data_IF_100281368234
#
_entry.id   IF_100281368234
#
_cell.length_a   1.000
_cell.length_b   1.000
_cell.length_c   1.000
_cell.angle_alpha   90.00
_cell.angle_beta   90.00
_cell.angle_gamma   90.00
#
_symmetry.space_group_name_H-M   'P 1'
#
loop_
_entity.id
_entity.type
_entity.pdbx_description
1 polymer ?
#
# COMPACT_ATOMS: atom_id res chain seq x y z
N UNK A 1 -20.15 11.78 21.74
CA UNK A 1 -18.67 12.70 20.61
C UNK A 1 -17.67 11.42 21.15
N UNK A 2 -17.70 10.86 22.12
CA UNK A 2 -15.97 10.41 22.22
C UNK A 2 -15.55 8.71 22.46
N UNK A 3 -15.86 8.40 21.52
CA UNK A 3 -16.22 7.12 21.03
C UNK A 3 -14.92 6.90 19.86
N UNK A 4 -14.54 7.99 19.11
CA UNK A 4 -13.83 8.03 18.12
C UNK A 4 -12.53 8.61 17.83
N UNK A 5 -11.23 8.26 17.54
CA UNK A 5 -10.21 9.19 17.62
C UNK A 5 -10.82 10.21 16.92
N UNK A 6 -10.02 11.93 17.21
CA UNK A 6 -10.34 12.71 16.56
C UNK A 6 -9.27 13.30 15.48
N UNK A 7 -8.51 12.66 15.30
CA UNK A 7 -7.01 12.67 14.40
C UNK A 7 -7.76 11.93 13.62
N UNK A 8 -8.06 10.78 13.53
CA UNK A 8 -8.88 9.92 12.02
C UNK A 8 -9.82 10.08 11.66
N UNK A 9 -10.82 10.94 12.14
CA UNK A 9 -12.07 11.88 11.69
C UNK A 9 -11.36 13.12 10.83
N UNK A 10 -10.94 13.99 11.39
CA UNK A 10 -10.03 15.38 10.98
C UNK A 10 -9.61 14.50 9.68
N UNK A 11 -8.36 13.54 9.56
CA UNK A 11 -7.60 12.40 8.73
C UNK A 11 -8.54 12.04 7.09
N UNK A 12 -9.65 11.97 7.65
CA UNK A 12 -10.98 11.93 6.87
C UNK A 12 -11.23 13.05 6.00
N UNK A 13 -11.21 14.09 6.46
CA UNK A 13 -11.70 15.25 5.97
C UNK A 13 -10.86 15.64 5.05
N UNK A 14 -9.31 15.40 5.56
CA UNK A 14 -8.33 16.34 5.03
C UNK A 14 -8.25 15.10 3.42
N UNK A 15 -8.46 13.97 3.40
CA UNK A 15 -8.45 12.94 2.46
C UNK A 15 -9.40 13.60 1.68
N UNK A 16 -10.33 13.86 1.76
CA UNK A 16 -11.78 14.32 1.10
C UNK A 16 -11.35 15.54 0.53
N UNK A 17 -10.96 16.76 0.86
CA UNK A 17 -10.40 17.54 0.70
C UNK A 17 -9.47 17.95 -0.64
N UNK A 18 -8.55 16.79 0.00
CA UNK A 18 -6.82 16.21 -1.60
C UNK A 18 -7.89 15.55 -2.64
N UNK A 19 -8.96 14.75 -2.59
CA UNK A 19 -9.55 14.11 -3.36
C UNK A 19 -10.26 15.15 -4.35
N UNK A 20 -10.71 16.40 -4.10
CA UNK A 20 -10.76 17.40 -4.32
C UNK A 20 -10.06 18.31 -5.03
N UNK A 21 -9.25 18.76 -4.67
CA UNK A 21 -7.91 19.74 -5.17
C UNK A 21 -7.08 18.30 -6.30
N UNK A 22 -7.57 17.12 -6.22
CA UNK A 22 -7.25 16.49 -7.62
C UNK A 22 -7.95 15.94 -8.78
N UNK A 23 -9.35 16.37 -8.36
CA UNK A 23 -10.35 16.07 -9.17
C UNK A 23 -10.32 17.91 -10.19
N UNK A 24 -10.17 18.70 -9.59
CA UNK A 24 -10.10 19.89 -10.29
C UNK A 24 -8.62 20.49 -10.77
N UNK A 25 -7.75 20.13 -9.96
CA UNK A 25 -6.16 20.59 -10.56
C UNK A 25 -5.96 20.32 -11.34
N UNK A 26 -5.92 18.14 -11.16
CA UNK A 26 -5.33 17.38 -11.67
C UNK A 26 -6.10 16.43 -13.32
N UNK A 27 -7.55 16.66 -12.85
CA UNK A 27 -7.75 16.08 -14.11
C UNK A 27 -8.52 14.35 -13.44
N UNK A 28 -7.63 14.08 -12.12
CA UNK A 28 -8.80 13.11 -11.80
C UNK A 28 -10.25 12.85 -11.57
N UNK A 29 -10.76 11.86 -11.79
CA UNK A 29 -12.49 11.22 -11.82
C UNK A 29 -12.86 12.15 -10.27
N UNK A 30 -14.13 12.49 -10.57
CA UNK A 30 -14.75 12.60 -9.21
C UNK A 30 -14.61 12.07 -8.25
N UNK A 31 -14.53 12.51 -7.19
CA UNK A 31 -14.31 12.03 -5.86
C UNK A 31 -15.92 11.30 -5.48
N UNK A 32 -15.52 9.45 -5.10
CA UNK A 32 -16.89 8.86 -4.56
C UNK A 32 -16.75 8.37 -3.67
N UNK A 33 -17.79 8.06 -3.01
CA UNK A 33 -18.58 7.97 -1.24
C UNK A 33 -18.11 6.10 -1.23
N UNK A 34 -17.51 5.88 -0.22
CA UNK A 34 -17.61 4.37 -0.10
C UNK A 34 -18.29 3.62 -0.05
N UNK A 35 -18.74 2.51 -0.91
CA UNK A 35 -19.70 1.73 -0.85
C UNK A 35 -20.16 0.69 -0.04
N UNK A 36 -21.09 0.27 0.78
CA UNK A 36 -21.50 -0.67 1.56
C UNK A 36 -20.93 -1.99 0.97
N UNK A 37 -20.61 -2.14 0.20
CA UNK A 37 -20.34 -3.51 -0.57
C UNK A 37 -18.91 -3.44 -0.43
N UNK A 38 -18.21 -2.47 0.04
CA UNK A 38 -16.42 -2.27 0.47
C UNK A 38 -16.33 -3.39 1.18
N UNK A 39 -14.84 -3.94 0.81
CA UNK A 39 -14.45 -4.84 1.89
C UNK A 39 -13.25 -4.02 2.18
N UNK A 40 -12.79 -3.48 1.26
CA UNK A 40 -11.25 -2.41 1.83
C UNK A 40 -11.93 -1.08 2.49
N UNK A 41 -11.48 -1.05 3.75
CA UNK A 41 -11.51 -0.53 4.78
C UNK A 41 -10.27 -0.21 5.09
N UNK A 42 -9.93 1.63 5.37
CA UNK A 42 -8.69 1.68 5.56
C UNK A 42 -8.85 3.28 6.48
N UNK A 43 -8.48 3.36 7.80
CA UNK A 43 -8.37 4.94 8.33
C UNK A 43 -6.69 5.04 8.91
N UNK A 44 -6.64 6.41 8.96
CA UNK A 44 -5.59 6.68 9.72
C UNK A 44 -5.37 7.44 10.34
N UNK A 45 -4.14 7.21 11.29
CA UNK A 45 -4.06 8.00 12.81
C UNK A 45 -2.46 8.97 12.55
N UNK A 46 -2.25 9.97 12.56
CA UNK A 46 -1.67 10.82 12.53
C UNK A 46 -0.84 10.94 13.68
N UNK A 47 -1.56 10.94 14.59
CA UNK A 47 -1.02 11.16 16.22
C UNK A 47 -1.16 10.36 17.00
N UNK A 48 -0.56 10.31 18.27
CA UNK A 48 -0.58 9.73 19.38
C UNK A 48 -0.43 7.96 19.44
N UNK A 49 0.71 7.73 18.08
CA UNK A 49 0.94 6.58 18.04
C UNK A 49 2.21 5.94 18.15
N UNK A 50 2.00 4.96 19.19
CA UNK A 50 4.15 4.49 18.99
C UNK A 50 4.04 2.94 18.88
N UNK A 51 5.32 2.86 18.65
CA UNK A 51 5.62 1.44 18.49
C UNK A 51 6.73 0.54 19.04
N UNK A 52 6.76 -0.28 19.30
CA UNK A 52 7.51 -0.84 20.23
C UNK A 52 7.64 -1.83 19.86
N UNK A 53 8.87 -2.03 18.84
CA UNK A 53 9.91 -3.00 17.94
C UNK A 53 10.08 -4.44 19.00
N UNK A 54 10.77 -3.89 20.03
CA UNK A 54 11.25 -5.13 20.69
C UNK A 54 10.08 -6.24 21.32
N UNK A 55 8.96 -5.76 21.88
CA UNK A 55 7.98 -6.55 22.08
C UNK A 55 6.92 -7.04 20.75
N UNK A 56 7.24 -6.29 19.58
CA UNK A 56 6.21 -6.16 18.46
C UNK A 56 4.91 -5.65 18.93
N UNK A 57 4.63 -4.57 19.78
CA UNK A 57 3.52 -4.01 19.77
C UNK A 57 3.17 -2.27 19.47
N UNK A 58 2.35 -1.83 19.00
CA UNK A 58 1.89 -1.14 18.41
C UNK A 58 0.69 -0.46 19.82
N UNK A 59 0.79 0.58 20.20
CA UNK A 59 -0.20 1.67 21.10
C UNK A 59 -1.08 2.20 20.21
N UNK A 60 -1.82 2.19 19.97
CA UNK A 60 -3.59 3.07 19.17
C UNK A 60 -4.03 3.79 20.13
N UNK A 61 -4.45 5.19 19.96
CA UNK A 61 -5.71 5.58 20.18
C UNK A 61 -6.97 4.91 20.59
N UNK A 62 -7.40 4.81 21.67
CA UNK A 62 -8.35 4.16 21.95
C UNK A 62 -8.91 2.43 22.36
N UNK A 63 -7.66 2.02 21.67
CA UNK A 63 -7.56 0.49 21.48
C UNK A 63 -6.41 0.13 22.53
N UNK A 64 -5.45 0.92 22.99
CA UNK A 64 -4.32 0.71 23.68
C UNK A 64 -3.10 -0.12 22.85
N UNK A 65 -2.36 -0.99 23.60
CA UNK A 65 -1.11 -2.07 23.32
C UNK A 65 -2.22 -3.49 22.48
N UNK A 66 -1.39 -3.15 21.39
CA UNK A 66 -1.86 -4.38 20.57
C UNK A 66 -0.44 -5.20 19.67
N UNK A 67 -0.62 -6.85 19.68
CA UNK A 67 0.63 -7.25 19.38
C UNK A 67 0.54 -7.20 18.52
N UNK A 68 1.75 -7.22 16.78
CA UNK A 68 1.60 -6.80 15.86
C UNK A 68 2.95 -8.19 15.57
N UNK A 69 2.47 -8.54 13.92
CA UNK A 69 3.85 -9.67 13.06
C UNK A 69 4.51 -8.55 12.17
N UNK A 70 5.65 -8.00 12.71
CA UNK A 70 6.69 -7.18 11.92
C UNK A 70 7.14 -7.91 10.67
N UNK A 71 6.80 -7.52 9.19
CA UNK A 71 7.42 -8.10 8.50
C UNK A 71 8.79 -7.14 8.23
N UNK A 72 9.29 -6.06 8.41
CA UNK A 72 10.05 -5.59 8.37
C UNK A 72 10.78 -4.57 9.78
N UNK A 73 12.29 -4.48 10.39
CA UNK A 73 12.29 -3.82 11.10
C UNK A 73 12.05 -2.09 10.50
N UNK A 74 12.03 -1.64 11.65
CA UNK A 74 11.67 -0.12 11.55
C UNK A 74 12.95 0.69 12.49
N UNK A 75 14.26 0.71 12.27
CA UNK A 75 15.24 0.47 12.94
C UNK A 75 15.25 1.95 12.88
N UNK A 76 15.17 3.11 12.22
CA UNK A 76 15.42 4.36 11.78
C UNK A 76 14.10 5.04 11.72
N UNK A 77 14.38 6.32 12.81
CA UNK A 77 13.40 7.95 12.31
C UNK A 77 11.99 7.93 13.12
N UNK A 78 11.66 8.86 12.90
CA UNK A 78 10.11 9.05 13.61
C UNK A 78 8.75 8.58 12.96
N UNK A 79 8.13 8.28 13.88
CA UNK A 79 6.69 7.77 13.19
C UNK A 79 5.91 8.75 13.06
N UNK A 80 5.54 9.01 11.77
CA UNK A 80 4.93 9.91 11.54
C UNK A 80 3.33 9.43 11.29
N UNK A 81 2.95 8.83 10.82
CA UNK A 81 1.27 8.12 10.61
C UNK A 81 0.99 6.35 10.54
N UNK A 82 0.03 6.28 11.06
CA UNK A 82 -0.06 4.76 11.01
C UNK A 82 -1.46 4.73 10.18
N UNK A 83 -1.56 4.07 9.32
CA UNK A 83 -2.50 3.26 8.40
C UNK A 83 -3.16 1.90 8.86
N UNK A 84 -3.73 1.24 9.28
CA UNK A 84 -4.61 0.31 9.69
C UNK A 84 -5.52 0.24 8.16
N UNK A 85 -5.62 -0.80 7.55
CA UNK A 85 -6.20 -1.60 6.98
C UNK A 85 -6.90 -2.89 6.93
N UNK A 86 -7.90 -3.00 6.83
CA UNK A 86 -8.51 -4.46 6.30
C UNK A 86 -9.19 -4.76 5.35
N UNK A 87 -8.33 -5.97 4.78
CA UNK A 87 -8.81 -6.87 3.24
C UNK A 87 -10.14 -7.55 3.63
N UNK A 88 -10.91 -7.91 2.34
CA UNK A 88 -11.95 -8.37 2.38
C UNK A 88 -11.96 -9.72 2.85
N UNK A 89 -10.72 -10.27 3.44
CA UNK A 89 -10.30 -11.49 3.92
C UNK A 89 -10.57 -10.91 5.11
N UNK A 90 -10.58 -10.18 5.96
CA UNK A 90 -10.71 -10.23 7.21
C UNK A 90 -9.79 -9.62 7.97
N UNK A 91 -8.54 -9.70 7.30
CA UNK A 91 -7.03 -9.23 7.61
C UNK A 91 -6.75 -8.20 7.67
N UNK A 92 -6.08 -7.59 9.12
CA UNK A 92 -5.69 -6.28 8.94
C UNK A 92 -4.49 -5.95 8.88
N UNK A 93 -3.89 -4.88 8.75
CA UNK A 93 -2.48 -4.36 8.30
C UNK A 93 -2.10 -3.08 8.42
N UNK A 94 -1.14 -3.21 9.54
CA UNK A 94 -0.56 -1.93 9.67
C UNK A 94 0.90 -1.63 8.87
N UNK A 95 0.35 -0.35 8.47
CA UNK A 95 1.52 0.34 7.56
C UNK A 95 2.35 1.66 8.39
N UNK A 96 3.48 1.97 8.28
CA UNK A 96 3.73 2.76 9.26
C UNK A 96 4.37 3.86 8.19
N UNK A 97 3.90 5.29 8.52
CA UNK A 97 4.95 6.12 7.87
C UNK A 97 5.92 6.88 8.52
N UNK A 98 7.13 6.81 8.30
CA UNK A 98 8.47 7.15 9.42
C UNK A 98 9.06 8.11 8.41
N UNK A 99 9.51 9.00 9.00
CA UNK A 99 10.97 9.65 8.31
C UNK A 99 12.61 9.33 9.20
N UNK A 100 13.15 8.52 8.26
CA UNK A 100 14.65 8.32 8.76
C UNK A 100 15.33 8.94 9.11
N UNK A 101 14.99 10.57 8.76
CA UNK A 101 15.93 11.36 8.80
C UNK A 101 17.19 11.53 8.46
N UNK A 102 17.77 10.65 6.90
CA UNK A 102 18.60 10.77 6.57
C UNK A 102 18.44 11.85 5.62
N UNK A 103 20.17 12.60 5.08
CA UNK A 103 19.77 13.16 4.17
C UNK A 103 19.66 12.67 2.81
N UNK A 104 19.05 13.57 1.70
CA UNK A 104 18.91 13.11 0.67
C UNK A 104 20.75 12.90 0.04
N UNK A 105 20.60 11.95 -0.90
CA UNK A 105 22.63 11.66 -0.90
C UNK A 105 22.27 13.29 -1.74
N UNK A 106 23.37 13.54 -1.53
CA UNK A 106 24.12 15.03 -2.53
C UNK A 106 24.38 14.56 -3.69
N UNK A 107 24.03 15.28 -4.71
CA UNK A 107 23.77 15.77 -6.11
C UNK A 107 25.23 15.48 -6.40
N UNK A 108 25.09 13.89 -7.14
CA UNK A 108 26.83 13.79 -7.46
C UNK A 108 26.97 14.91 -9.30
N UNK A 109 27.95 14.95 -8.90
CA UNK A 109 28.31 15.73 -10.16
C UNK A 109 28.87 14.29 -11.27
N UNK A 110 28.16 14.55 -12.42
CA UNK A 110 27.71 13.95 -13.74
C UNK A 110 29.11 14.63 -14.71
N UNK A 111 29.86 13.56 -14.93
CA UNK A 111 30.44 13.57 -16.62
C UNK A 111 30.12 12.51 -17.51
N UNK A 112 30.55 13.26 -18.88
CA UNK A 112 30.30 12.04 -20.12
C UNK A 112 30.67 10.56 -19.33
N UNK A 113 31.78 10.48 -19.11
CA UNK A 113 32.31 9.40 -18.93
C UNK A 113 31.89 8.94 -17.64
N UNK A 114 30.92 9.15 -16.64
CA UNK A 114 30.20 8.51 -15.42
C UNK A 114 28.53 8.23 -15.94
N UNK A 115 28.13 8.69 -17.18
CA UNK A 115 26.58 8.47 -17.58
C UNK A 115 26.56 7.45 -17.91
N UNK A 116 25.83 6.63 -17.63
CA UNK A 116 25.27 5.34 -17.58
C UNK A 116 23.75 5.14 -18.19
N UNK A 117 23.88 4.54 -19.66
CA UNK A 117 22.20 4.69 -20.15
C UNK A 117 22.11 3.50 -19.39
N UNK A 118 20.81 3.16 -18.86
CA UNK A 118 19.98 2.55 -18.27
C UNK A 118 18.30 1.92 -19.40
N UNK A 119 18.23 1.11 -20.13
CA UNK A 119 17.34 0.32 -20.90
C UNK A 119 16.84 -0.35 -19.90
N UNK A 120 15.49 -0.78 -19.96
CA UNK A 120 14.65 -1.48 -18.88
C UNK A 120 13.96 -1.93 -20.24
N UNK A 121 13.75 -3.20 -19.49
CA UNK A 121 13.56 -4.30 -20.65
C UNK A 121 12.02 -5.41 -20.00
N UNK A 122 11.84 -6.05 -20.75
CA UNK A 122 10.57 -7.07 -20.35
C UNK A 122 11.38 -8.23 -20.25
N UNK A 123 12.61 -8.73 -20.75
CA UNK A 123 13.23 -9.61 -21.26
C UNK A 123 14.34 -9.66 -19.90
N UNK A 124 15.04 -9.15 -19.88
CA UNK A 124 15.67 -7.76 -19.06
C UNK A 124 15.16 -6.97 -18.21
N UNK A 125 15.66 -7.08 -16.77
CA UNK A 125 15.00 -6.09 -15.79
C UNK A 125 15.88 -4.77 -16.18
N UNK A 126 17.07 -4.59 -16.56
CA UNK A 126 17.94 -3.01 -17.11
C UNK A 126 19.07 -3.67 -17.18
N UNK A 127 19.43 -3.14 -18.39
CA UNK A 127 20.53 -3.24 -19.14
C UNK A 127 21.40 -1.91 -19.00
N UNK A 128 22.57 -1.98 -18.69
CA UNK A 128 23.47 -0.67 -18.68
C UNK A 128 24.37 -0.67 -19.80
N UNK A 129 24.50 0.59 -19.97
CA UNK A 129 25.38 1.28 -21.36
C UNK A 129 26.87 0.32 -21.03
N UNK A 130 27.40 0.00 -19.65
CA UNK A 130 28.67 -0.56 -19.51
C UNK A 130 28.51 -2.65 -19.76
N UNK A 131 27.77 -2.45 -20.79
CA UNK A 131 27.28 -4.20 -20.68
C UNK A 131 26.57 -4.99 -20.18
N UNK A 132 26.62 -4.20 -18.44
CA UNK A 132 26.10 -5.47 -17.74
C UNK A 132 24.17 -5.30 -17.76
N UNK A 133 23.85 -6.64 -17.98
CA UNK A 133 22.34 -7.22 -17.48
C UNK A 133 22.23 -7.40 -16.05
N UNK A 134 20.77 -6.17 -15.88
CA UNK A 134 20.28 -7.15 -14.69
C UNK A 134 19.00 -8.22 -14.72
N UNK A 135 19.03 -9.19 -14.17
CA UNK A 135 18.03 -10.22 -14.81
C UNK A 135 16.79 -9.92 -13.88
N UNK A 136 15.42 -10.53 -15.53
CA UNK A 136 14.55 -9.98 -14.30
C UNK A 136 14.08 -11.55 -13.79
N UNK A 137 13.16 -10.85 -12.32
CA UNK A 137 13.32 -12.31 -11.92
C UNK A 137 11.60 -12.85 -12.22
N UNK A 138 10.94 -12.10 -13.35
CA UNK A 138 9.61 -12.49 -14.00
C UNK A 138 8.24 -13.09 -12.66
N UNK A 139 8.26 -12.52 -11.25
CA UNK A 139 7.38 -12.52 -10.27
C UNK A 139 6.37 -12.87 -10.63
N UNK A 140 5.88 -11.23 -11.68
CA UNK A 140 4.78 -10.83 -12.13
C UNK A 140 3.75 -11.73 -13.63
N UNK A 141 4.99 -12.53 -14.25
CA UNK A 141 4.06 -13.32 -15.13
C UNK A 141 3.29 -14.35 -14.35
N UNK A 142 3.84 -14.74 -13.13
CA UNK A 142 3.56 -16.26 -12.38
C UNK A 142 1.96 -15.33 -11.27
N UNK A 143 2.17 -14.59 -11.18
CA UNK A 143 0.83 -13.92 -10.33
C UNK A 143 -0.43 -13.49 -11.25
N UNK A 144 -0.05 -13.44 -12.46
CA UNK A 144 -0.48 -12.35 -13.64
C UNK A 144 -1.27 -13.88 -14.01
N UNK A 145 -0.83 -14.96 -14.34
CA UNK A 145 -1.56 -16.40 -15.18
C UNK A 145 -2.79 -16.84 -13.92
N UNK A 146 -2.18 -17.00 -12.88
CA UNK A 146 -3.10 -17.14 -11.48
C UNK A 146 -3.60 -16.63 -11.49
N UNK A 147 -3.90 -15.54 -11.37
CA UNK A 147 -4.89 -14.09 -11.45
C UNK A 147 -6.08 -14.08 -12.55
N UNK A 148 -5.45 -13.97 -13.97
CA UNK A 148 -6.46 -14.72 -14.98
C UNK A 148 -7.29 -15.99 -14.69
N UNK A 149 -6.68 -17.23 -14.91
CA UNK A 149 -7.53 -18.25 -14.23
C UNK A 149 -8.61 -17.60 -12.86
N UNK A 150 -8.38 -17.13 -11.74
CA UNK A 150 -9.39 -16.90 -10.83
C UNK A 150 -10.61 -15.79 -11.16
N UNK A 151 -9.71 -14.90 -11.98
CA UNK A 151 -11.05 -14.24 -12.81
C UNK A 151 -11.97 -14.36 -13.81
N UNK A 152 -11.19 -15.26 -14.45
CA UNK A 152 -12.33 -16.51 -15.40
C UNK A 152 -12.86 -17.33 -14.95
N UNK A 153 -12.27 -17.75 -13.73
CA UNK A 153 -13.47 -18.63 -12.39
C UNK A 153 -14.55 -17.53 -12.04
N UNK A 154 -14.30 -16.71 -11.83
CA UNK A 154 -15.65 -15.46 -11.12
C UNK A 154 -16.78 -14.79 -12.04
N UNK A 155 -15.74 -14.59 -13.35
CA UNK A 155 -17.00 -14.44 -14.48
C UNK A 155 -17.64 -15.26 -15.27
N UNK A 156 -17.49 -16.68 -14.70
CA UNK A 156 -18.55 -17.56 -15.11
C UNK A 156 -19.46 -17.81 -14.18
N UNK A 157 -19.30 -17.50 -13.22
CA UNK A 157 -20.51 -17.81 -12.01
C UNK A 157 -21.39 -16.77 -12.07
N UNK A 158 -22.84 -17.02 -12.29
CA UNK A 158 -24.16 -15.93 -12.10
C UNK A 158 -24.10 -14.76 -11.15
N UNK A 159 -24.10 -13.67 -11.59
CA UNK A 159 -24.06 -12.54 -10.77
C UNK A 159 -25.22 -12.86 -9.42
N UNK A 160 -24.28 -12.28 -8.51
CA UNK A 160 -25.18 -11.80 -7.32
C UNK A 160 -25.19 -14.03 -6.40
N UNK A 161 -24.57 -14.54 -7.07
CA UNK A 161 -24.61 -16.28 -6.47
C UNK A 161 -23.79 -16.15 -5.29
N UNK A 162 -24.13 -16.97 -4.42
CA UNK A 162 -23.21 -17.29 -3.45
C UNK A 162 -21.43 -18.05 -3.47
N UNK A 163 -21.69 -18.76 -5.40
CA UNK A 163 -20.53 -19.55 -5.60
C UNK A 163 -19.97 -18.30 -6.12
N UNK A 164 -20.69 -17.29 -7.08
CA UNK A 164 -19.66 -16.12 -7.34
C UNK A 164 -18.97 -15.85 -5.80
N UNK A 165 -19.75 -15.39 -4.90
CA UNK A 165 -19.22 -14.75 -3.71
C UNK A 165 -17.75 -15.45 -3.22
N UNK A 166 -17.60 -17.00 -3.31
CA UNK A 166 -16.38 -17.84 -2.95
C UNK A 166 -15.60 -17.73 -4.00
N UNK A 167 -15.75 -17.55 -4.82
CA UNK A 167 -14.78 -17.38 -6.11
C UNK A 167 -13.92 -15.87 -5.87
N UNK A 168 -14.60 -14.93 -5.76
CA UNK A 168 -14.25 -13.54 -5.83
C UNK A 168 -13.38 -13.56 -4.02
N UNK A 169 -13.73 -14.34 -3.45
CA UNK A 169 -13.01 -15.05 -1.69
C UNK A 169 -11.82 -15.26 -2.27
N UNK A 170 -11.75 -15.94 -3.22
CA UNK A 170 -10.35 -16.97 -3.69
C UNK A 170 -9.78 -15.73 -4.51
N UNK A 171 -10.22 -14.97 -5.05
CA UNK A 171 -9.18 -14.40 -5.93
C UNK A 171 -9.02 -13.21 -5.24
N UNK A 172 -9.63 -12.40 -4.19
CA UNK A 172 -8.61 -11.77 -3.03
C UNK A 172 -7.52 -12.19 -2.25
N UNK A 173 -7.52 -13.58 -2.18
CA UNK A 173 -6.32 -14.25 -1.59
C UNK A 173 -5.38 -14.67 -2.07
N UNK A 174 -5.23 -14.41 -3.26
CA UNK A 174 -3.93 -14.84 -4.50
C UNK A 174 -3.38 -13.92 -4.59
#
# INVERSE_FOLDING_TARGET
>A
MKEVNAGALQQASRNLNKAFTNFFNFGFGYPQNKKKKDHHFSFQIPQHCSLDTSISKVLLPKFGWIKVKMHREISKGSLKTITISRTPTGKYYISFLTNDGEKLPEKQEFSHATLIGIDVGVTTFATLSTGEKIDNPKFLKNSLERLKCLQRRVSKKVKGSKNRRKAIYKLTKS
#
